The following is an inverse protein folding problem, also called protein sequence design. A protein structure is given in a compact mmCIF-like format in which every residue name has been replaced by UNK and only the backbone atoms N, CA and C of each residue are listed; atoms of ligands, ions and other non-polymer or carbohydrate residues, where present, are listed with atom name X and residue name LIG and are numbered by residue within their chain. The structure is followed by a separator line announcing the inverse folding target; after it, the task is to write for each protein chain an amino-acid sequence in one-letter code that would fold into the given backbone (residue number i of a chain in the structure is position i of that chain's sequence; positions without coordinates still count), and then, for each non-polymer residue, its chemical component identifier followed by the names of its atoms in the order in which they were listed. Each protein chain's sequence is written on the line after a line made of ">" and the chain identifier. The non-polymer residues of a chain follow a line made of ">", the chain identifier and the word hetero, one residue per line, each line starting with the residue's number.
data_IF_868936355750
#
_entry.id   IF_868936355750
#
_cell.length_a   1.000
_cell.length_b   1.000
_cell.length_c   1.000
_cell.angle_alpha   90.00
_cell.angle_beta   90.00
_cell.angle_gamma   90.00
#
_symmetry.space_group_name_H-M   'P 1'
#
loop_
_entity.id
_entity.type
_entity.pdbx_description
1 polymer ?
#
# COMPACT_ATOMS: atom_id res chain seq x y z
N UNK A 1 0.34 1.45 -3.80
CA UNK A 1 -0.90 0.95 -5.24
C UNK A 1 0.32 1.56 -6.29
N UNK A 2 0.46 3.00 -6.64
CA UNK A 2 1.24 3.47 -7.10
C UNK A 2 2.15 2.97 -7.88
N UNK A 3 2.71 2.11 -7.49
CA UNK A 3 3.99 1.82 -8.16
C UNK A 3 3.73 0.28 -8.96
N UNK A 4 2.41 -0.25 -8.73
CA UNK A 4 1.57 -1.30 -9.58
C UNK A 4 1.48 -0.34 -11.07
N UNK A 5 0.53 0.74 -11.01
CA UNK A 5 0.34 1.75 -12.10
C UNK A 5 1.52 1.55 -12.82
N UNK A 6 2.77 1.98 -12.32
CA UNK A 6 3.82 2.81 -13.31
C UNK A 6 4.47 1.59 -13.43
N UNK A 7 4.87 0.29 -12.76
CA UNK A 7 5.02 -1.03 -13.58
C UNK A 7 4.81 -1.20 -14.79
N UNK A 8 3.18 -1.49 -14.94
CA UNK A 8 2.03 -2.10 -15.68
C UNK A 8 2.24 -1.02 -17.44
N UNK A 9 2.54 0.34 -16.81
CA UNK A 9 2.79 0.83 -18.10
C UNK A 9 4.53 0.91 -18.66
N UNK A 10 5.24 0.80 -17.65
CA UNK A 10 6.39 1.02 -18.06
C UNK A 10 6.34 -0.95 -19.45
N UNK A 11 5.95 -1.44 -18.44
CA UNK A 11 5.45 -3.02 -19.35
C UNK A 11 4.85 -2.84 -20.25
N UNK A 12 3.72 -2.13 -21.13
CA UNK A 12 3.32 -2.07 -22.21
C UNK A 12 4.52 -1.47 -22.82
N UNK A 13 5.68 -0.21 -22.62
CA UNK A 13 6.65 0.00 -23.51
C UNK A 13 7.63 -0.70 -23.66
N UNK A 14 7.99 -1.84 -22.28
CA UNK A 14 9.17 -2.30 -22.46
C UNK A 14 8.97 -3.96 -22.61
N UNK A 15 9.56 -4.65 -23.75
CA UNK A 15 9.62 -6.23 -23.72
C UNK A 15 11.24 -6.31 -23.34
N UNK A 16 11.47 -6.77 -22.39
CA UNK A 16 12.61 -7.76 -21.82
C UNK A 16 13.17 -8.77 -22.97
N UNK A 17 14.11 -9.02 -22.77
CA UNK A 17 14.77 -9.83 -24.02
C UNK A 17 14.14 -11.45 -23.89
N UNK A 18 14.03 -11.66 -22.48
CA UNK A 18 13.50 -13.37 -21.81
C UNK A 18 12.18 -13.00 -21.74
N UNK A 19 11.16 -12.24 -21.70
CA UNK A 19 9.53 -12.17 -21.98
C UNK A 19 9.24 -13.28 -22.74
N UNK A 20 8.54 -14.05 -22.59
CA UNK A 20 7.57 -14.93 -22.71
C UNK A 20 6.73 -14.28 -23.50
N UNK A 21 6.27 -13.48 -22.98
CA UNK A 21 4.87 -12.26 -23.34
C UNK A 21 4.58 -11.54 -24.58
N UNK A 22 3.53 -11.25 -25.24
CA UNK A 22 3.49 -10.58 -26.81
C UNK A 22 3.91 -9.07 -26.36
N UNK A 23 4.12 -8.82 -27.38
CA UNK A 23 4.58 -7.77 -27.87
C UNK A 23 3.59 -6.80 -27.46
N UNK A 24 4.07 -4.77 -27.59
CA UNK A 24 3.19 -4.07 -27.48
C UNK A 24 2.16 -3.57 -26.37
N UNK A 25 1.42 -3.38 -26.86
CA UNK A 25 0.23 -3.16 -25.07
C UNK A 25 -0.20 -4.73 -24.62
N UNK A 26 0.41 -5.01 -23.44
CA UNK A 26 -0.67 -6.57 -23.03
C UNK A 26 -1.05 -6.17 -21.55
N UNK A 27 -1.27 -4.90 -21.34
CA UNK A 27 -2.47 -4.55 -20.91
C UNK A 27 -3.37 -3.36 -20.47
N UNK A 28 -4.42 -3.51 -21.05
CA UNK A 28 -5.44 -2.47 -21.74
C UNK A 28 -5.25 -1.23 -20.73
N UNK A 29 -4.95 -0.11 -21.59
CA UNK A 29 -5.12 1.33 -21.24
C UNK A 29 -6.10 2.10 -20.35
N UNK A 30 -7.52 1.15 -20.13
CA UNK A 30 -8.50 1.87 -19.40
C UNK A 30 -8.51 0.78 -18.47
N UNK A 31 -7.45 -0.18 -17.76
CA UNK A 31 -7.10 -1.03 -16.63
C UNK A 31 -6.35 0.29 -15.65
N UNK A 32 -5.48 1.04 -16.55
CA UNK A 32 -4.09 1.44 -16.04
C UNK A 32 -4.72 3.13 -15.30
N UNK A 33 -5.79 3.45 -16.50
CA UNK A 33 -6.57 4.98 -16.14
C UNK A 33 -7.73 4.86 -15.75
N UNK A 34 -8.47 3.82 -15.29
CA UNK A 34 -9.17 3.92 -14.27
C UNK A 34 -8.98 3.96 -13.04
N UNK A 35 -9.77 4.84 -12.49
CA UNK A 35 -9.53 5.39 -10.59
C UNK A 35 -9.23 4.30 -9.96
N UNK A 36 -8.13 4.51 -9.30
CA UNK A 36 -8.48 2.71 -8.40
C UNK A 36 -9.59 2.44 -7.17
N UNK A 37 -10.27 1.60 -7.87
CA UNK A 37 -11.87 1.30 -6.64
C UNK A 37 -11.45 0.09 -5.97
N UNK A 38 -11.26 -0.67 -4.46
CA UNK A 38 -12.37 -1.64 -4.09
C UNK A 38 -13.59 -1.66 -4.73
N UNK A 39 -13.87 -2.02 -5.74
CA UNK A 39 -15.28 -2.89 -6.32
C UNK A 39 -15.39 -4.19 -5.26
N UNK A 40 -15.70 -4.07 -4.89
CA UNK A 40 -16.50 -5.29 -3.99
C UNK A 40 -18.13 -4.82 -4.25
N UNK A 41 -18.53 -4.01 -4.53
CA UNK A 41 -19.85 -4.09 -4.69
C UNK A 41 -19.94 -2.38 -5.45
N UNK A 42 -20.81 -2.25 -5.98
CA UNK A 42 -21.46 -1.28 -7.09
C UNK A 42 -21.91 -0.07 -6.00
N UNK A 43 -21.36 0.68 -6.52
CA UNK A 43 -20.92 1.84 -5.32
C UNK A 43 -19.88 2.04 -4.11
N UNK A 44 -19.28 1.13 -4.10
CA UNK A 44 -18.48 1.37 -3.25
C UNK A 44 -16.92 2.16 -3.44
N UNK A 45 -16.94 3.35 -3.21
CA UNK A 45 -15.65 3.75 -3.19
C UNK A 45 -14.49 4.00 -1.78
N UNK A 46 -13.56 3.34 -1.99
CA UNK A 46 -12.62 3.25 -0.66
C UNK A 46 -12.00 4.71 -0.83
N UNK A 47 -12.52 5.66 -1.55
CA UNK A 47 -12.36 7.53 -1.46
C UNK A 47 -13.64 8.03 -0.27
N UNK A 48 -14.37 6.96 0.31
CA UNK A 48 -14.69 7.74 1.43
C UNK A 48 -14.65 7.71 2.92
N UNK A 49 -13.66 6.81 2.72
CA UNK A 49 -12.57 6.39 3.87
C UNK A 49 -11.20 6.58 4.17
N UNK A 50 -10.62 6.73 2.85
CA UNK A 50 -9.03 6.64 2.89
C UNK A 50 -8.85 8.14 2.21
N UNK A 51 -7.58 8.27 2.53
CA UNK A 51 -6.75 9.65 2.31
C UNK A 51 -6.07 9.28 0.63
N UNK A 52 -5.80 10.43 -0.03
CA UNK A 52 -5.51 9.88 -1.24
C UNK A 52 -4.16 8.86 -1.34
N UNK A 53 -4.29 8.05 -2.39
CA UNK A 53 -3.33 6.84 -2.07
C UNK A 53 -2.02 7.54 -2.06
N UNK A 54 -1.43 8.57 -2.94
CA UNK A 54 -0.15 9.47 -2.78
C UNK A 54 0.32 9.65 -1.20
N UNK A 55 -0.42 10.15 -0.38
CA UNK A 55 -0.73 10.55 0.76
C UNK A 55 -0.55 9.56 1.96
N UNK A 56 -1.33 8.42 1.48
CA UNK A 56 -1.76 6.74 2.14
C UNK A 56 -0.10 6.20 1.79
N UNK A 57 0.10 5.71 1.00
CA UNK A 57 1.67 5.15 0.15
C UNK A 57 2.64 5.89 1.15
N UNK A 58 2.81 7.41 1.19
CA UNK A 58 4.10 8.03 1.67
C UNK A 58 3.86 7.68 3.57
N UNK A 59 2.54 7.52 4.07
CA UNK A 59 2.63 7.85 5.46
C UNK A 59 2.68 6.26 6.23
N UNK A 60 2.13 5.29 4.99
CA UNK A 60 2.84 3.73 4.80
C UNK A 60 4.17 3.35 4.75
N UNK A 61 4.79 3.93 4.08
CA UNK A 61 5.99 4.13 4.18
C UNK A 61 7.04 4.43 5.41
N UNK A 62 6.15 5.52 5.51
CA UNK A 62 7.14 5.82 6.97
C UNK A 62 6.96 4.52 8.26
N UNK A 63 5.77 4.54 8.32
CA UNK A 63 5.30 3.36 9.31
C UNK A 63 5.82 2.06 9.46
N UNK A 64 6.10 1.73 8.15
CA UNK A 64 6.37 0.09 7.65
C UNK A 64 7.72 0.06 7.04
N UNK A 65 8.66 0.96 6.33
CA UNK A 65 9.59 0.85 5.77
C UNK A 65 10.93 1.37 6.88
N UNK A 66 10.63 2.62 7.08
CA UNK A 66 11.30 3.63 8.20
C UNK A 66 11.43 3.55 9.52
N UNK A 67 10.24 3.13 9.95
CA UNK A 67 10.16 2.92 11.36
C UNK A 67 9.74 4.43 11.97
N UNK A 68 8.98 5.10 11.32
CA UNK A 68 8.98 6.49 11.91
C UNK A 68 7.66 6.79 12.91
N UNK A 69 8.06 7.38 13.92
CA UNK A 69 7.01 7.34 15.07
C UNK A 69 5.57 8.33 13.91
N UNK A 70 4.32 8.38 14.63
CA UNK A 70 3.65 9.64 14.63
C UNK A 70 3.83 10.58 14.07
N UNK A 71 4.95 11.11 15.25
CA UNK A 71 4.98 12.76 15.36
C UNK A 71 6.34 12.78 14.23
N UNK A 72 7.13 11.95 13.99
CA UNK A 72 8.25 11.77 13.10
C UNK A 72 7.32 12.41 11.95
N UNK A 73 6.17 11.40 11.37
CA UNK A 73 5.47 11.50 10.10
C UNK A 73 4.64 12.82 9.84
N UNK A 74 3.95 13.11 11.26
CA UNK A 74 3.35 14.08 11.20
C UNK A 74 4.14 15.66 10.64
N UNK A 75 5.69 15.38 11.55
CA UNK A 75 6.40 16.88 11.20
C UNK A 75 6.82 16.66 9.86
N UNK A 76 6.54 16.28 8.99
CA UNK A 76 6.96 16.27 7.80
C UNK A 76 5.84 16.80 6.70
N UNK A 77 4.75 17.17 7.93
CA UNK A 77 3.32 18.04 6.81
C UNK A 77 2.43 17.55 7.45
N UNK A 78 2.25 16.11 7.43
CA UNK A 78 1.11 14.95 7.48
C UNK A 78 -0.11 15.44 8.70
N UNK A 79 -1.78 15.36 8.55
CA UNK A 79 -2.10 15.75 9.16
C UNK A 79 -2.35 14.74 10.43
N UNK A 80 -1.77 14.66 11.69
CA UNK A 80 -1.86 14.15 13.11
C UNK A 80 -3.08 13.01 13.26
N UNK A 81 -4.11 13.65 13.37
CA UNK A 81 -5.48 12.68 13.21
C UNK A 81 -5.66 11.84 12.14
N UNK A 82 -5.30 11.99 10.80
CA UNK A 82 -4.79 11.37 9.52
C UNK A 82 -3.94 9.87 9.75
N UNK A 83 -2.53 10.40 10.43
CA UNK A 83 -1.54 9.55 10.80
C UNK A 83 -2.19 8.73 11.97
N UNK A 84 -2.54 9.01 12.72
CA UNK A 84 -2.79 8.39 13.79
C UNK A 84 -3.99 7.03 13.48
N UNK A 85 -4.70 7.40 12.62
CA UNK A 85 -5.93 6.67 11.98
C UNK A 85 -4.93 5.80 10.80
N UNK A 86 -4.36 5.80 9.87
CA UNK A 86 -3.47 5.19 9.11
C UNK A 86 -2.91 3.97 10.07
N UNK A 87 -2.08 4.37 11.10
CA UNK A 87 -1.42 3.59 12.16
C UNK A 87 -2.83 2.91 13.07
N UNK A 88 -3.61 3.62 13.03
CA UNK A 88 -4.96 2.20 13.51
C UNK A 88 -5.37 1.17 12.55
N UNK A 89 -5.69 1.66 11.63
CA UNK A 89 -6.16 0.76 10.25
C UNK A 89 -4.52 0.10 9.68
N UNK A 90 -3.76 0.06 10.26
CA UNK A 90 -2.52 -1.31 10.08
C UNK A 90 -2.67 -2.19 11.05
N UNK A 91 -2.53 -1.66 12.54
CA UNK A 91 -3.01 -2.60 13.35
C UNK A 91 -3.77 -3.47 13.60
N UNK A 92 -5.02 -3.46 13.30
CA UNK A 92 -6.53 -3.69 13.28
C UNK A 92 -6.34 -4.81 11.41
N UNK A 93 -5.34 -4.79 10.99
CA UNK A 93 -5.11 -5.69 9.79
C UNK A 93 -4.45 -6.39 9.99
N UNK A 94 -3.86 -6.22 11.34
CA UNK A 94 -2.36 -7.68 11.26
C UNK A 94 -2.94 -9.38 11.26
N UNK A 95 -4.10 -9.48 11.79
CA UNK A 95 -5.12 -10.35 11.84
C UNK A 95 -5.44 -11.19 9.94
N UNK A 96 -5.96 -10.03 9.36
CA UNK A 96 -5.55 -10.34 7.97
C UNK A 96 -4.72 -11.27 6.50
N UNK A 97 -3.64 -10.01 7.37
CA UNK A 97 -2.22 -10.51 6.60
C UNK A 97 -1.56 -11.44 7.17
N UNK A 98 -1.56 -12.00 8.57
CA UNK A 98 -1.34 -13.44 8.89
C UNK A 98 -1.81 -14.66 8.72
N UNK A 99 -3.27 -14.54 7.56
CA UNK A 99 -4.07 -15.37 6.90
C UNK A 99 -3.28 -15.35 5.40
N UNK A 100 -2.70 -14.46 4.80
CA UNK A 100 -2.55 -14.04 3.68
C UNK A 100 -1.11 -15.15 3.11
N UNK A 101 -1.82 -15.53 1.86
CA UNK A 101 -0.36 -16.43 1.28
C UNK A 101 0.62 -15.59 1.25
N UNK A 102 1.59 -16.33 1.21
CA UNK A 102 3.27 -16.34 0.62
C UNK A 102 3.66 -14.96 -0.78
N UNK A 103 3.99 -14.12 -0.65
CA UNK A 103 4.16 -13.38 -1.71
C UNK A 103 5.91 -12.83 -1.72
N UNK A 104 5.71 -12.59 -3.35
CA UNK A 104 7.99 -11.70 -3.24
C UNK A 104 7.94 -11.10 -2.59
N UNK A 105 9.55 -10.59 -2.21
CA UNK A 105 9.69 -9.55 -1.28
C UNK A 105 10.22 -8.48 -2.02
N UNK A 106 9.65 -7.38 -2.30
CA UNK A 106 10.02 -6.61 -3.36
C UNK A 106 11.01 -5.15 -2.38
N UNK A 107 10.62 -5.11 -1.34
CA UNK A 107 11.09 -3.97 -0.17
C UNK A 107 12.12 -4.26 0.92
N UNK A 108 12.65 -3.23 1.54
CA UNK A 108 13.55 -3.72 2.35
C UNK A 108 13.11 -4.62 3.67
N UNK A 109 11.68 -3.97 4.05
CA UNK A 109 11.05 -5.18 5.21
C UNK A 109 9.46 -5.31 4.16
N UNK A 110 9.06 -6.22 4.30
CA UNK A 110 7.76 -6.92 4.31
C UNK A 110 6.87 -7.43 5.37
N UNK A 111 6.11 -7.32 4.97
CA UNK A 111 4.60 -7.90 5.63
C UNK A 111 4.83 -8.96 5.68
N UNK A 112 5.36 -10.18 7.38
CA UNK A 112 5.88 -11.35 7.32
C UNK A 112 7.27 -11.63 8.41
N UNK A 113 8.27 -12.05 7.93
CA UNK A 113 9.10 -12.59 8.69
C UNK A 113 9.76 -11.42 9.08
N UNK A 114 9.63 -9.92 8.24
CA UNK A 114 10.46 -8.74 9.05
C UNK A 114 9.77 -7.90 9.85
N UNK A 115 8.52 -7.83 9.67
CA UNK A 115 7.66 -7.19 10.74
C UNK A 115 6.81 -7.86 11.62
N UNK A 116 7.23 -8.42 12.78
CA UNK A 116 6.60 -9.31 13.67
C UNK A 116 5.88 -8.42 14.71
N UNK A 117 4.56 -8.21 14.16
CA UNK A 117 3.38 -7.61 15.13
C UNK A 117 2.11 -8.87 15.67
N UNK A 118 1.88 -8.16 17.25
CA UNK A 118 1.06 -9.43 17.73
C UNK A 118 -0.30 -9.05 17.38
N UNK A 119 -1.00 -9.67 16.88
CA UNK A 119 -2.86 -9.42 16.66
C UNK A 119 -3.24 -8.93 17.69
N UNK A 120 -3.11 -9.28 19.05
CA UNK A 120 -3.71 -8.70 20.18
C UNK A 120 -3.41 -7.58 20.23
N UNK A 121 -3.35 -6.37 19.91
CA UNK A 121 -2.31 -5.28 20.37
C UNK A 121 -3.23 -3.88 20.57
N UNK A 122 -3.28 -3.49 22.09
CA UNK A 122 -3.58 -2.40 22.39
C UNK A 122 -2.53 -1.30 22.80
N UNK A 123 -1.10 -1.19 21.80
CA UNK A 123 -0.53 -0.57 21.82
C UNK A 123 -0.95 0.78 21.05
N UNK A 124 -0.87 2.28 21.64
CA UNK A 124 -1.14 3.29 20.50
C UNK A 124 0.11 4.24 21.04
N UNK A 125 0.80 4.66 19.98
CA UNK A 125 1.50 5.70 20.08
C UNK A 125 0.79 7.33 20.11
N UNK A 126 0.91 7.76 21.11
CA UNK A 126 0.38 9.02 21.30
C UNK A 126 0.52 9.83 22.51
N UNK A 127 1.94 9.64 22.69
CA UNK A 127 2.50 10.85 23.33
C UNK A 127 3.67 11.97 22.23
#
# INVERSE_FOLDING_TARGET
>A
KTEVFKLSAWRNHNRPADCLGPEGEVIPENIITKPPSAELRENQTDQDSLPPYDVLDDILRGLVENEESVDDISSRGHDRPLVERVEHLLYIAEYKRRQAAPGVKITRRNFGRDRRYPITNRFRDRT
#
